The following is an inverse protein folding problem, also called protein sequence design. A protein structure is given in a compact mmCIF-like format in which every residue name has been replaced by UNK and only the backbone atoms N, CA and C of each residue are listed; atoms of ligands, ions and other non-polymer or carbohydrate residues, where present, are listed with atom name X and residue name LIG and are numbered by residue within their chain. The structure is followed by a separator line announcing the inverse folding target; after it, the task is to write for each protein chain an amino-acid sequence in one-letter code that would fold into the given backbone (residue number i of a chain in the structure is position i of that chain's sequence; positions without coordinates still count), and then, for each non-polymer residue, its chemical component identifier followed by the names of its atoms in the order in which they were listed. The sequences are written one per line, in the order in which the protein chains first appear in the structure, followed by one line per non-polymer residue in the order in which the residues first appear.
data_IF_520461610304
#
_entry.id   IF_520461610304
#
_cell.length_a   1.000
_cell.length_b   1.000
_cell.length_c   1.000
_cell.angle_alpha   90.00
_cell.angle_beta   90.00
_cell.angle_gamma   90.00
#
_symmetry.space_group_name_H-M   'P 1'
#
loop_
_entity.id
_entity.type
_entity.pdbx_description
1 polymer ?
#
# COMPACT_ATOMS: atom_id res chain seq x y z
N UNK A 1 3.58 5.04 -2.91
CA UNK A 1 3.17 6.30 -2.76
C UNK A 1 2.98 6.95 -1.72
N UNK A 2 3.51 8.28 -1.22
CA UNK A 2 3.05 9.23 -0.22
C UNK A 2 2.18 8.33 1.02
N UNK A 3 0.97 7.93 0.08
CA UNK A 3 -0.63 8.63 0.61
C UNK A 3 -1.58 7.07 0.18
N UNK A 4 -1.18 6.34 -0.55
CA UNK A 4 -1.64 5.22 -0.74
C UNK A 4 -0.87 3.95 -1.32
N UNK A 5 -1.03 2.67 -1.36
CA UNK A 5 -0.29 1.55 -1.59
C UNK A 5 -1.14 0.76 -2.75
N UNK A 6 -0.51 0.22 -3.65
CA UNK A 6 -0.92 -0.20 -4.58
C UNK A 6 -0.15 -1.89 -4.24
N UNK A 7 -1.16 -3.01 -4.62
CA UNK A 7 -1.02 -4.42 -4.13
C UNK A 7 -1.15 -5.56 -5.21
N UNK A 8 -0.85 -6.30 -5.76
CA UNK A 8 -1.50 -6.98 -6.58
C UNK A 8 -1.17 -8.83 -5.54
N UNK A 9 -2.26 -9.45 -5.01
CA UNK A 9 -2.51 -10.23 -4.28
C UNK A 9 -3.56 -11.27 -4.85
N UNK A 10 -2.99 -12.75 -4.32
CA UNK A 10 -4.03 -13.96 -4.41
C UNK A 10 -4.46 -14.31 -3.09
N UNK A 11 -5.16 -14.64 -2.87
CA UNK A 11 -5.16 -15.35 -1.80
C UNK A 11 -7.14 -16.22 -1.74
N UNK A 12 -6.99 -17.36 -1.48
CA UNK A 12 -9.12 -17.91 -0.87
C UNK A 12 -9.64 -17.34 0.35
N UNK A 13 -9.31 -16.33 0.99
CA UNK A 13 -9.60 -15.81 2.01
C UNK A 13 -9.39 -13.90 1.68
N UNK A 14 -9.18 -13.57 0.67
CA UNK A 14 -8.71 -12.20 0.55
C UNK A 14 -9.59 -10.99 1.07
N UNK A 15 -10.80 -11.21 1.49
CA UNK A 15 -11.32 -10.10 1.92
C UNK A 15 -11.08 -10.14 3.49
N UNK A 16 -10.83 -11.30 4.17
CA UNK A 16 -10.90 -11.53 5.93
C UNK A 16 -9.08 -10.86 5.70
N UNK A 17 -8.28 -11.51 4.75
CA UNK A 17 -7.19 -10.93 5.10
C UNK A 17 -7.01 -9.75 4.97
N UNK A 18 -6.90 -8.93 3.98
CA UNK A 18 -7.29 -7.78 3.61
C UNK A 18 -7.99 -6.69 5.03
N UNK A 19 -8.85 -7.01 5.50
CA UNK A 19 -9.42 -6.36 6.88
C UNK A 19 -8.17 -6.38 8.16
N UNK A 20 -7.97 -7.61 7.73
CA UNK A 20 -6.82 -7.97 9.16
C UNK A 20 -5.33 -7.08 8.49
N UNK A 21 -4.85 -7.05 7.41
CA UNK A 21 -4.03 -6.17 7.15
C UNK A 21 -4.08 -4.65 7.22
N UNK A 22 -5.36 -4.12 7.31
CA UNK A 22 -5.66 -2.82 6.99
C UNK A 22 -5.99 -2.29 8.94
N UNK A 23 -6.30 -3.32 9.44
CA UNK A 23 -6.42 -3.41 11.00
C UNK A 23 -5.02 -3.24 11.82
N UNK A 24 -4.20 -4.01 11.29
CA UNK A 24 -3.14 -4.29 11.75
C UNK A 24 -2.12 -2.95 12.04
N UNK A 25 -2.17 -3.16 10.19
CA UNK A 25 -0.82 -1.32 10.05
C UNK A 25 -1.42 -0.11 10.27
N UNK A 26 -2.93 0.09 10.69
CA UNK A 26 -3.49 1.20 10.92
C UNK A 26 -2.98 1.14 12.48
N UNK A 27 -3.08 0.24 13.42
CA UNK A 27 -2.77 0.21 15.01
C UNK A 27 -1.06 0.13 14.77
N UNK A 28 -0.20 -0.17 13.77
CA UNK A 28 0.94 -0.21 14.52
C UNK A 28 1.37 0.86 13.92
N UNK A 29 0.81 1.70 12.46
CA UNK A 29 1.25 3.05 12.46
C UNK A 29 1.18 4.24 13.30
N UNK A 30 -0.13 3.90 13.84
CA UNK A 30 -0.39 5.05 14.82
C UNK A 30 0.29 4.88 16.12
N UNK A 31 0.12 3.96 16.52
CA UNK A 31 1.16 3.34 17.73
C UNK A 31 2.39 4.32 17.56
N UNK A 32 3.34 3.84 16.28
CA UNK A 32 4.29 4.74 15.97
C UNK A 32 4.73 6.26 15.82
N UNK A 33 3.33 6.54 15.50
CA UNK A 33 3.30 8.22 14.97
C UNK A 33 3.05 8.87 16.38
N UNK A 34 2.26 8.05 17.26
CA UNK A 34 1.89 8.64 18.46
C UNK A 34 3.39 8.66 19.47
N UNK A 35 4.61 7.61 19.31
CA UNK A 35 5.58 6.77 20.12
C UNK A 35 6.07 8.17 19.56
N UNK A 36 6.76 8.50 18.55
CA UNK A 36 7.56 9.55 17.82
C UNK A 36 7.19 10.74 17.93
N UNK A 37 5.45 11.06 18.37
CA UNK A 37 5.02 12.66 18.87
C UNK A 37 5.14 13.15 17.45
N UNK A 38 4.42 12.38 16.13
CA UNK A 38 4.10 13.39 15.21
C UNK A 38 2.78 13.75 15.37
N UNK A 39 2.73 14.61 16.01
CA UNK A 39 1.49 15.43 15.83
C UNK A 39 0.68 15.90 14.65
N UNK A 40 1.40 16.37 13.82
CA UNK A 40 0.70 17.21 12.40
C UNK A 40 0.00 15.82 11.48
N UNK A 41 0.81 14.64 11.46
CA UNK A 41 0.31 13.45 10.78
C UNK A 41 -1.27 13.26 11.47
N UNK A 42 -1.01 12.91 12.81
CA UNK A 42 -2.07 12.33 13.60
C UNK A 42 -3.44 13.46 13.86
N UNK A 43 -2.98 14.47 13.80
CA UNK A 43 -4.00 15.95 13.68
C UNK A 43 -4.89 15.27 12.49
N UNK A 44 -4.22 15.36 10.88
CA UNK A 44 -4.77 15.12 9.85
C UNK A 44 -5.74 13.76 10.03
N UNK A 45 -5.04 12.81 10.82
CA UNK A 45 -5.72 11.17 11.18
C UNK A 45 -7.30 11.55 11.71
N UNK A 46 -7.03 12.39 12.61
CA UNK A 46 -8.22 12.86 13.61
C UNK A 46 -9.12 13.42 12.80
N UNK A 47 -8.73 14.31 12.12
CA UNK A 47 -9.79 15.61 11.28
C UNK A 47 -10.32 15.11 10.27
N UNK A 48 -9.67 14.31 9.50
CA UNK A 48 -10.42 13.42 8.12
C UNK A 48 -10.70 11.96 8.31
N UNK A 49 -10.90 11.98 10.11
CA UNK A 49 -11.83 10.72 10.08
C UNK A 49 -13.45 10.65 9.75
N UNK A 50 -13.99 10.03 9.36
CA UNK A 50 -15.24 9.57 9.10
C UNK A 50 -16.05 9.69 10.47
N UNK A 51 -17.50 10.78 10.45
CA UNK A 51 -17.92 11.07 11.45
C UNK A 51 -18.58 9.80 12.23
N UNK A 52 -19.47 8.94 11.62
CA UNK A 52 -19.62 7.09 12.24
C UNK A 52 -18.74 6.13 12.92
N UNK A 53 -17.15 7.18 12.62
CA UNK A 53 -15.81 5.97 13.55
C UNK A 53 -15.84 6.31 14.78
N UNK A 54 -16.62 6.64 15.70
CA UNK A 54 -16.64 7.05 16.87
C UNK A 54 -15.98 6.77 17.88
N UNK A 55 -16.16 5.22 17.47
CA UNK A 55 -14.96 4.41 18.59
C UNK A 55 -13.31 4.60 18.41
N UNK A 56 -13.25 5.89 17.31
CA UNK A 56 -12.06 5.69 16.74
C UNK A 56 -11.03 7.15 16.88
N UNK A 57 -9.96 7.22 17.65
CA UNK A 57 -9.26 8.60 17.82
C UNK A 57 -8.84 9.39 16.09
N UNK A 58 -8.81 7.99 15.35
CA UNK A 58 -7.90 8.22 13.88
C UNK A 58 -8.76 7.49 13.32
N UNK A 59 -8.13 7.91 11.70
CA UNK A 59 -8.84 7.12 10.70
C UNK A 59 -7.33 6.67 9.71
N UNK A 60 -6.60 5.74 9.27
CA UNK A 60 -4.88 5.47 8.52
C UNK A 60 -5.88 5.47 7.22
N UNK A 61 -6.85 4.25 7.38
CA UNK A 61 -7.03 3.65 5.82
C UNK A 61 -8.24 4.73 5.41
N UNK A 62 -8.53 4.80 4.43
CA UNK A 62 -9.60 5.29 4.06
C UNK A 62 -11.24 3.95 3.89
N UNK A 63 -12.55 4.38 3.78
CA UNK A 63 -13.13 3.31 3.61
C UNK A 63 -13.26 2.78 2.03
N UNK A 64 -14.02 1.49 2.43
CA UNK A 64 -13.43 0.71 0.92
C UNK A 64 -12.29 0.37 0.66
N UNK A 65 -12.25 -0.32 -0.05
CA UNK A 65 -11.22 -0.56 -1.65
C UNK A 65 -11.72 -1.14 -2.42
N UNK A 66 -11.19 -1.13 -3.53
CA UNK A 66 -11.54 -1.18 -4.77
C UNK A 66 -10.72 -2.27 -5.49
N UNK A 67 -11.10 -3.41 -5.17
CA UNK A 67 -10.38 -4.47 -5.87
C UNK A 67 -10.78 -4.94 -7.34
N UNK A 68 -9.21 -4.80 -8.14
CA UNK A 68 -9.40 -5.08 -9.51
C UNK A 68 -9.61 -6.81 -10.31
N UNK A 69 -10.34 -7.38 -10.60
CA UNK A 69 -9.99 -8.88 -10.75
C UNK A 69 -8.71 -8.80 -11.96
N UNK A 70 -8.01 -9.92 -11.67
CA UNK A 70 -6.65 -10.18 -12.67
C UNK A 70 -7.31 -11.36 -13.45
N UNK A 71 -7.82 -10.96 -14.75
CA UNK A 71 -8.75 -12.15 -15.81
C UNK A 71 -7.70 -12.90 -16.39
N UNK A 72 -6.47 -12.14 -17.15
CA UNK A 72 -5.50 -12.60 -17.96
C UNK A 72 -4.20 -12.40 -17.20
N UNK A 73 -3.19 -12.78 -18.10
CA UNK A 73 -1.38 -12.76 -18.19
C UNK A 73 -1.44 -11.30 -18.56
N UNK A 74 -1.84 -11.41 -19.77
CA UNK A 74 -1.98 -9.59 -20.30
C UNK A 74 -2.42 -8.58 -19.14
N UNK A 75 -3.39 -8.43 -18.64
CA UNK A 75 -4.02 -7.77 -17.75
C UNK A 75 -2.61 -7.32 -16.39
N UNK A 76 -2.49 -8.92 -15.77
CA UNK A 76 -1.43 -8.77 -14.54
C UNK A 76 0.09 -8.37 -14.89
N UNK A 77 0.64 -8.28 -16.29
CA UNK A 77 1.60 -7.77 -16.70
C UNK A 77 1.49 -6.26 -16.88
N UNK A 78 0.04 -5.80 -17.43
CA UNK A 78 0.12 -4.51 -17.25
C UNK A 78 -0.19 -3.41 -16.19
N UNK A 79 -0.72 -4.20 -15.04
CA UNK A 79 -1.18 -4.12 -13.76
C UNK A 79 0.17 -3.93 -13.30
N UNK A 80 0.93 -5.15 -13.12
CA UNK A 80 2.39 -4.96 -12.78
C UNK A 80 3.25 -3.66 -13.00
N UNK A 81 3.64 -3.01 -14.57
CA UNK A 81 4.28 -2.30 -14.92
C UNK A 81 3.42 -1.16 -14.48
N UNK A 82 2.34 -1.12 -14.41
CA UNK A 82 1.76 0.45 -14.18
C UNK A 82 1.99 0.46 -12.49
N UNK A 83 1.62 -0.27 -11.38
CA UNK A 83 2.78 -0.34 -10.22
C UNK A 83 3.87 0.28 -10.03
N UNK A 84 4.89 -0.74 -10.94
CA UNK A 84 6.21 -0.15 -10.97
C UNK A 84 6.62 1.33 -11.81
N UNK A 85 6.03 1.48 -12.46
CA UNK A 85 6.45 2.68 -12.88
C UNK A 85 5.96 3.97 -12.35
N UNK A 86 4.65 3.80 -11.29
CA UNK A 86 3.83 4.70 -10.90
C UNK A 86 4.54 6.08 -10.53
N UNK A 87 5.86 5.82 -9.49
CA UNK A 87 6.71 6.79 -9.22
C UNK A 87 7.25 7.97 -10.12
N UNK A 88 7.93 6.86 -11.31
CA UNK A 88 7.96 7.87 -12.06
C UNK A 88 7.16 8.49 -13.03
N UNK A 89 6.21 8.36 -13.34
CA UNK A 89 4.71 9.28 -13.86
C UNK A 89 4.59 10.27 -12.72
N UNK A 90 4.70 10.55 -11.72
CA UNK A 90 4.52 10.86 -10.60
C UNK A 90 5.55 11.93 -10.41
N UNK A 91 7.09 11.65 -11.13
CA UNK A 91 8.13 12.79 -11.10
C UNK A 91 8.88 12.10 -9.46
N UNK A 92 8.39 11.39 -8.82
CA UNK A 92 9.24 11.39 -7.60
C UNK A 92 10.62 10.17 -7.89
N UNK A 93 10.93 9.56 -8.69
CA UNK A 93 12.10 9.16 -9.22
C UNK A 93 12.13 9.28 -10.96
N UNK A 94 13.27 9.03 -11.72
CA UNK A 94 13.34 9.23 -13.01
C UNK A 94 13.78 7.35 -13.34
N UNK A 95 13.68 6.65 -12.46
CA UNK A 95 13.89 5.05 -12.75
C UNK A 95 13.28 4.31 -11.58
N UNK A 96 12.54 3.29 -11.82
CA UNK A 96 12.01 2.38 -11.00
C UNK A 96 12.66 1.47 -10.30
N UNK A 97 13.71 1.12 -10.49
CA UNK A 97 14.56 0.79 -9.47
C UNK A 97 15.30 1.83 -8.41
N UNK A 98 14.87 3.09 -8.20
CA UNK A 98 15.18 4.02 -7.11
C UNK A 98 14.51 4.24 -6.63
N UNK A 99 13.02 4.37 -6.62
CA UNK A 99 11.56 3.72 -5.63
C UNK A 99 12.36 2.57 -4.62
N UNK A 100 12.79 2.67 -3.77
CA UNK A 100 12.62 1.65 -2.43
C UNK A 100 11.27 0.74 -2.12
N UNK A 101 10.41 1.64 -2.27
CA UNK A 101 9.45 1.16 -1.55
C UNK A 101 8.56 0.31 -2.91
N UNK A 102 9.01 -0.41 -3.48
CA UNK A 102 8.49 -1.09 -4.92
C UNK A 102 9.07 -2.79 -4.71
N UNK A 103 8.86 -3.28 -5.01
CA UNK A 103 8.79 -4.79 -5.69
C UNK A 103 9.78 -4.85 -6.85
N UNK A 104 9.88 -3.66 -7.36
CA UNK A 104 10.60 -3.53 -8.83
C UNK A 104 12.21 -4.08 -8.90
N UNK A 105 12.70 -3.72 -7.93
CA UNK A 105 13.84 -4.67 -7.42
C UNK A 105 14.26 -5.81 -7.36
N UNK A 106 13.05 -6.56 -6.97
CA UNK A 106 13.08 -8.06 -7.00
C UNK A 106 12.85 -8.67 -8.31
N UNK A 107 11.59 -7.99 -8.90
CA UNK A 107 11.96 -8.45 -10.28
C UNK A 107 13.21 -8.15 -11.42
N UNK A 108 13.81 -7.92 -10.77
CA UNK A 108 15.32 -7.21 -11.60
C UNK A 108 16.48 -7.89 -11.03
N UNK A 109 16.00 -8.99 -10.00
CA UNK A 109 17.26 -10.01 -9.18
C UNK A 109 17.98 -9.74 -8.39
N UNK A 110 17.60 -8.12 -7.75
CA UNK A 110 18.05 -7.47 -7.04
C UNK A 110 17.19 -7.58 -5.19
N UNK A 111 18.25 -7.18 -4.29
CA UNK A 111 17.20 -7.10 -3.25
C UNK A 111 16.22 -6.11 -2.95
N UNK A 112 15.20 -5.97 -2.93
CA UNK A 112 13.91 -5.26 -2.48
C UNK A 112 13.72 -5.23 -0.96
N UNK A 113 13.21 -4.40 -0.55
CA UNK A 113 12.45 -4.09 1.09
C UNK A 113 12.33 -4.87 1.42
N UNK A 114 11.14 -5.57 1.21
CA UNK A 114 10.60 -6.99 1.28
C UNK A 114 10.25 -7.62 0.55
N UNK A 115 10.90 -9.27 0.95
CA UNK A 115 10.07 -10.43 0.44
C UNK A 115 9.19 -10.61 -0.26
N UNK A 116 9.05 -10.61 -1.74
CA UNK A 116 7.63 -10.90 -2.66
C UNK A 116 7.74 -11.91 -3.40
N UNK A 117 6.51 -12.38 -3.84
CA UNK A 117 6.68 -13.64 -4.97
C UNK A 117 6.42 -13.23 -6.16
N UNK A 118 7.65 -13.61 -6.92
CA UNK A 118 7.14 -13.43 -8.25
C UNK A 118 6.30 -14.39 -9.38
N UNK A 119 6.17 -13.40 -9.75
CA UNK A 119 5.08 -13.64 -11.55
C UNK A 119 6.23 -14.13 -12.40
N UNK A 120 6.10 -15.74 -12.82
CA UNK A 120 7.00 -16.01 -14.25
C UNK A 120 5.26 -16.09 -15.24
N UNK A 121 5.91 -15.06 -15.86
CA UNK A 121 5.72 -14.73 -17.40
C UNK A 121 6.25 -15.64 -18.68
#
# INVERSE_FOLDING_TARGET
MENHLHLIVTSSELSTQMRNFKSFTARSIIDLLEKNQVTNILDQLAFYKKLHKKDQKYQLWQEGFHPQAILDEAMLLQKLEYIHNNPVRRGYVDDPACWRYSSYRNYMGQDGLLPVDLIDF
#
